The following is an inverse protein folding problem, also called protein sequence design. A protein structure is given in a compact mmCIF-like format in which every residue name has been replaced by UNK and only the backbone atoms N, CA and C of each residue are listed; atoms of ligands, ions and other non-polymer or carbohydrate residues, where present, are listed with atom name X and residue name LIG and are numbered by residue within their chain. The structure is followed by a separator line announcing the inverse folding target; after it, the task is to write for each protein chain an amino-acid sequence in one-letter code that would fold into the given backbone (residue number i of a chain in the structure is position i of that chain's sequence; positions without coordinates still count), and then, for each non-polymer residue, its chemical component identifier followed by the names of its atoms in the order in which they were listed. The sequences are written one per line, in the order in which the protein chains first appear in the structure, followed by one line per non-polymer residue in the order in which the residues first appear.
data_IF_176439217303
#
_entry.id   IF_176439217303
#
_cell.length_a   1.000
_cell.length_b   1.000
_cell.length_c   1.000
_cell.angle_alpha   90.00
_cell.angle_beta   90.00
_cell.angle_gamma   90.00
#
_symmetry.space_group_name_H-M   'P 1'
#
loop_
_entity.id
_entity.type
_entity.pdbx_description
1 polymer ?
#
# COMPACT_ATOMS: atom_id res chain seq x y z
N UNK A 1 -7.96 24.25 14.26
CA UNK A 1 -8.37 22.75 13.64
C UNK A 1 -8.40 22.85 11.91
N UNK A 2 -7.60 22.42 11.26
CA UNK A 2 -6.97 22.19 10.16
C UNK A 2 -8.94 21.63 9.18
N UNK A 3 -9.32 22.39 8.20
CA UNK A 3 -10.29 22.36 7.72
C UNK A 3 -10.51 20.97 7.41
N UNK A 4 -11.60 20.03 7.13
CA UNK A 4 -12.04 19.24 6.47
C UNK A 4 -11.83 19.08 4.82
N UNK A 5 -10.88 18.41 4.77
CA UNK A 5 -10.55 18.18 3.28
C UNK A 5 -11.31 17.11 2.76
N UNK A 6 -12.37 16.41 3.08
CA UNK A 6 -12.99 15.35 2.21
C UNK A 6 -14.26 15.25 2.79
N UNK A 7 -15.14 15.52 2.42
CA UNK A 7 -16.56 14.88 2.81
C UNK A 7 -17.36 14.32 1.85
N UNK A 8 -17.20 12.78 1.97
CA UNK A 8 -18.00 12.14 1.24
C UNK A 8 -18.15 10.58 1.77
N UNK A 9 -18.96 10.55 1.49
CA UNK A 9 -19.47 8.76 1.69
C UNK A 9 -19.13 8.06 0.46
N UNK A 10 -19.21 6.48 0.58
CA UNK A 10 -19.28 5.66 -0.41
C UNK A 10 -20.39 4.97 -0.03
N UNK A 11 -21.53 4.21 -0.84
CA UNK A 11 -22.46 3.50 -0.93
C UNK A 11 -22.43 1.96 -0.89
N UNK A 12 -23.00 1.16 0.07
CA UNK A 12 -22.67 0.17 0.05
C UNK A 12 -22.78 -0.55 -1.08
N UNK A 13 -23.79 -0.23 -1.95
CA UNK A 13 -23.75 -0.58 -3.93
C UNK A 13 -22.80 -0.49 -4.24
N UNK A 14 -22.24 1.30 -4.30
CA UNK A 14 -20.72 1.01 -4.90
C UNK A 14 -19.12 0.20 -4.29
N UNK A 15 -19.30 0.24 -2.64
CA UNK A 15 -18.06 -0.98 -2.41
C UNK A 15 -18.71 -2.09 -2.95
N UNK A 16 -19.93 -2.78 -2.98
CA UNK A 16 -19.92 -4.58 -3.35
C UNK A 16 -19.72 -4.13 -5.27
N UNK A 17 -20.00 -3.27 -5.95
CA UNK A 17 -19.49 -3.02 -7.25
C UNK A 17 -17.96 -3.28 -7.32
N UNK A 18 -16.77 -2.16 -6.53
CA UNK A 18 -15.97 -2.58 -6.44
C UNK A 18 -14.84 -3.30 -6.02
N UNK A 19 -15.50 -4.24 -5.39
CA UNK A 19 -15.51 -5.89 -4.30
C UNK A 19 -15.23 -6.84 -5.73
N UNK A 20 -16.71 -6.96 -6.38
CA UNK A 20 -16.93 -7.32 -7.38
C UNK A 20 -15.81 -7.35 -8.78
N UNK A 21 -15.21 -5.95 -9.20
CA UNK A 21 -14.74 -5.88 -10.06
C UNK A 21 -12.88 -6.52 -9.86
N UNK A 22 -12.76 -6.49 -8.73
CA UNK A 22 -11.56 -6.72 -8.01
C UNK A 22 -11.21 -7.83 -8.00
N UNK A 23 -12.20 -8.49 -7.50
CA UNK A 23 -12.79 -10.24 -7.53
C UNK A 23 -12.32 -10.69 -9.57
N UNK A 24 -13.21 -9.65 -9.75
CA UNK A 24 -12.99 -10.19 -11.56
C UNK A 24 -11.27 -9.96 -12.12
N UNK A 25 -10.48 -8.63 -11.49
CA UNK A 25 -9.65 -8.68 -12.23
C UNK A 25 -8.54 -9.76 -11.78
N UNK A 26 -8.51 -10.06 -10.35
CA UNK A 26 -7.87 -11.17 -9.47
C UNK A 26 -7.91 -12.81 -10.60
N UNK A 27 -8.99 -13.05 -10.84
CA UNK A 27 -9.96 -13.87 -11.67
C UNK A 27 -8.66 -13.91 -13.20
N UNK A 28 -8.61 -13.24 -13.95
CA UNK A 28 -8.14 -12.52 -15.15
C UNK A 28 -6.56 -12.60 -15.36
N UNK A 29 -6.03 -12.24 -13.74
CA UNK A 29 -4.95 -12.50 -13.61
C UNK A 29 -4.36 -13.49 -13.61
N UNK A 30 -4.78 -14.14 -12.81
CA UNK A 30 -4.57 -15.65 -11.67
C UNK A 30 -3.57 -16.85 -12.61
N UNK A 31 -4.24 -16.74 -14.09
CA UNK A 31 -2.99 -17.62 -14.79
C UNK A 31 -1.66 -16.72 -15.02
N UNK A 32 -1.27 -15.46 -14.53
CA UNK A 32 -0.15 -15.14 -15.05
C UNK A 32 0.65 -14.77 -13.99
N UNK A 33 0.13 -14.99 -12.53
CA UNK A 33 0.94 -14.15 -11.23
C UNK A 33 1.35 -15.44 -10.75
N UNK A 34 2.90 -15.13 -10.46
CA UNK A 34 3.69 -15.76 -9.59
C UNK A 34 3.70 -15.14 -8.01
N UNK A 35 3.54 -15.92 -6.89
CA UNK A 35 3.43 -15.01 -5.38
C UNK A 35 5.29 -16.03 -5.29
N UNK A 36 5.97 -14.77 -4.66
CA UNK A 36 7.43 -14.87 -4.60
C UNK A 36 7.47 -14.84 -2.96
N UNK A 37 8.29 -15.49 -2.29
CA UNK A 37 8.35 -15.26 -1.10
C UNK A 37 9.69 -14.50 -0.87
N UNK A 38 9.51 -13.30 0.24
CA UNK A 38 10.73 -12.32 0.65
C UNK A 38 12.07 -12.80 0.07
N UNK A 39 12.45 -14.10 0.74
CA UNK A 39 13.70 -14.96 0.46
C UNK A 39 14.02 -14.80 -1.01
N UNK A 40 12.92 -15.49 -2.04
CA UNK A 40 12.75 -15.94 -3.16
C UNK A 40 13.21 -14.24 -3.79
N UNK A 41 12.66 -13.38 -3.61
CA UNK A 41 12.69 -12.02 -4.38
C UNK A 41 13.93 -11.53 -4.07
N UNK A 42 14.65 -11.58 -3.36
CA UNK A 42 15.73 -10.78 -2.74
C UNK A 42 17.28 -11.87 -3.64
N UNK A 43 16.78 -12.82 -3.87
CA UNK A 43 17.81 -14.08 -4.69
C UNK A 43 17.96 -13.56 -6.63
N UNK A 44 16.62 -13.16 -6.66
CA UNK A 44 16.46 -12.70 -8.15
C UNK A 44 17.10 -11.74 -8.55
N UNK A 45 17.41 -11.51 -9.59
CA UNK A 45 18.66 -10.23 -10.17
C UNK A 45 17.51 -9.38 -10.90
N UNK A 46 17.17 -8.57 -10.72
CA UNK A 46 15.82 -7.04 -11.11
C UNK A 46 16.55 -6.98 -12.19
N UNK A 47 15.27 -6.65 -13.23
CA UNK A 47 15.40 -6.12 -14.60
C UNK A 47 15.35 -4.30 -14.10
N UNK A 48 16.17 -3.56 -13.78
CA UNK A 48 16.44 -2.23 -14.07
C UNK A 48 15.81 -1.83 -15.39
N UNK A 49 16.03 -0.29 -15.25
CA UNK A 49 15.43 0.44 -16.93
C UNK A 49 16.74 0.21 -18.11
N UNK A 50 17.96 -0.19 -17.41
CA UNK A 50 19.24 -0.32 -18.14
C UNK A 50 19.11 -1.57 -18.57
N UNK A 51 18.62 -2.82 -17.73
CA UNK A 51 18.81 -3.87 -18.09
C UNK A 51 17.26 -4.65 -19.16
N UNK A 52 16.42 -3.85 -19.43
CA UNK A 52 15.40 -3.47 -19.86
C UNK A 52 15.62 -3.16 -21.79
N UNK A 53 16.49 -2.76 -21.19
CA UNK A 53 16.66 -2.02 -22.72
C UNK A 53 17.63 -3.15 -23.55
N UNK A 54 18.74 -3.98 -22.41
CA UNK A 54 19.58 -4.52 -23.21
C UNK A 54 18.99 -5.72 -23.60
N UNK A 55 17.86 -6.16 -22.37
CA UNK A 55 16.74 -7.51 -23.03
C UNK A 55 16.00 -7.16 -24.47
N UNK A 56 15.43 -6.12 -24.67
CA UNK A 56 14.96 -6.01 -25.56
C UNK A 56 16.04 -5.85 -27.01
N UNK A 57 17.07 -5.58 -26.96
CA UNK A 57 18.30 -5.43 -28.05
C UNK A 57 18.74 -7.24 -28.27
N UNK A 58 18.41 -7.54 -27.03
CA UNK A 58 19.23 -9.19 -27.42
C UNK A 58 17.57 -9.71 -28.43
N UNK A 59 16.76 -9.45 -27.71
CA UNK A 59 15.61 -10.18 -28.14
C UNK A 59 15.45 -9.42 -29.82
N UNK A 60 15.99 -8.81 -30.63
CA UNK A 60 16.45 -8.23 -32.07
C UNK A 60 17.27 -8.96 -32.31
N UNK A 61 18.75 -9.21 -31.68
CA UNK A 61 19.66 -9.93 -32.30
C UNK A 61 19.41 -11.39 -32.48
N UNK A 62 18.69 -11.82 -31.92
CA UNK A 62 18.49 -13.42 -31.39
C UNK A 62 17.47 -13.65 -32.97
N UNK A 63 16.75 -12.75 -33.42
CA UNK A 63 15.68 -12.70 -34.60
C UNK A 63 16.64 -12.63 -36.21
N UNK A 64 17.62 -11.81 -35.73
CA UNK A 64 18.96 -11.65 -37.01
C UNK A 64 19.46 -12.49 -36.83
N UNK A 65 20.18 -12.55 -35.84
CA UNK A 65 21.69 -14.09 -36.05
C UNK A 65 21.05 -15.00 -35.45
N UNK A 66 20.21 -15.93 -35.88
CA UNK A 66 19.87 -17.07 -35.62
C UNK A 66 21.31 -18.12 -34.60
N UNK A 67 22.01 -18.15 -35.88
CA UNK A 67 23.39 -19.12 -35.49
C UNK A 67 24.11 -18.90 -34.62
N UNK A 68 24.03 -17.47 -34.00
CA UNK A 68 24.79 -17.18 -32.58
C UNK A 68 23.98 -17.26 -31.01
N UNK A 69 22.89 -17.87 -31.07
CA UNK A 69 21.77 -18.66 -30.25
C UNK A 69 22.18 -19.96 -29.54
N UNK A 70 22.97 -19.29 -28.64
CA UNK A 70 23.66 -20.92 -27.93
C UNK A 70 22.93 -22.03 -27.91
N UNK A 71 23.02 -23.49 -27.81
CA UNK A 71 22.00 -24.55 -27.85
C UNK A 71 21.55 -24.79 -26.63
N UNK A 72 21.89 -24.41 -25.55
CA UNK A 72 21.25 -24.19 -24.02
C UNK A 72 20.11 -23.66 -23.74
N UNK A 73 20.12 -22.18 -24.67
CA UNK A 73 19.11 -21.13 -24.63
C UNK A 73 17.86 -21.94 -25.25
N UNK A 74 16.58 -21.47 -24.09
CA UNK A 74 15.23 -21.55 -24.74
C UNK A 74 14.85 -19.95 -24.99
N UNK A 75 14.70 -19.78 -26.74
CA UNK A 75 14.59 -18.85 -27.63
C UNK A 75 13.17 -18.26 -27.17
N UNK A 76 12.34 -19.74 -27.32
CA UNK A 76 10.95 -19.16 -27.07
C UNK A 76 10.37 -18.79 -25.99
N UNK A 77 10.71 -19.50 -24.78
CA UNK A 77 10.21 -19.18 -23.46
C UNK A 77 10.72 -18.23 -23.14
N UNK A 78 12.17 -17.31 -23.24
CA UNK A 78 12.66 -15.66 -23.20
C UNK A 78 11.76 -15.14 -24.03
N UNK A 79 11.08 -15.49 -25.08
CA UNK A 79 10.06 -14.41 -25.61
C UNK A 79 9.12 -14.39 -25.07
N UNK A 80 8.31 -15.28 -24.22
CA UNK A 80 7.23 -15.47 -23.45
C UNK A 80 7.46 -14.47 -22.63
N UNK A 81 8.82 -15.14 -21.92
CA UNK A 81 8.81 -14.06 -20.89
C UNK A 81 8.79 -12.45 -20.66
N UNK A 82 9.35 -12.12 -21.63
CA UNK A 82 9.59 -10.49 -21.67
C UNK A 82 8.53 -9.86 -22.25
N UNK A 83 7.83 -10.67 -23.36
CA UNK A 83 6.35 -10.13 -23.68
C UNK A 83 5.44 -10.12 -22.59
N UNK A 84 5.41 -11.10 -21.21
CA UNK A 84 4.96 -11.32 -20.56
C UNK A 84 4.51 -9.90 -19.81
N UNK A 85 6.39 -9.99 -19.16
CA UNK A 85 6.89 -8.71 -18.42
C UNK A 85 5.94 -7.42 -18.37
N UNK A 86 6.54 -7.07 -20.25
CA UNK A 86 6.18 -5.52 -20.71
C UNK A 86 4.41 -5.77 -20.78
N UNK A 87 3.90 -6.69 -20.68
CA UNK A 87 2.82 -6.89 -21.22
C UNK A 87 1.86 -6.28 -19.61
N UNK A 88 2.10 -6.95 -18.41
CA UNK A 88 2.32 -6.32 -16.83
C UNK A 88 2.38 -4.98 -16.64
N UNK A 89 3.48 -4.65 -17.24
CA UNK A 89 3.74 -3.38 -16.62
C UNK A 89 3.38 -2.02 -16.75
N UNK A 90 2.13 -1.81 -17.63
CA UNK A 90 1.17 -1.00 -17.50
C UNK A 90 0.38 -1.49 -16.62
N UNK A 91 -0.37 -2.53 -16.35
CA UNK A 91 -1.58 -3.15 -15.31
C UNK A 91 -0.88 -2.55 -13.89
N UNK A 92 0.17 -3.04 -13.57
CA UNK A 92 1.02 -3.02 -12.35
C UNK A 92 0.65 -1.64 -11.86
N UNK A 93 1.49 -0.55 -12.97
CA UNK A 93 1.92 0.94 -12.85
C UNK A 93 0.04 0.99 -12.39
N UNK A 94 -1.22 0.88 -12.95
CA UNK A 94 -2.20 1.25 -12.63
C UNK A 94 -2.81 1.10 -11.47
N UNK A 95 -2.53 -0.17 -10.78
CA UNK A 95 -3.06 -1.14 -10.03
C UNK A 95 -2.26 -0.42 -8.70
N UNK A 96 -0.85 -0.13 -8.64
CA UNK A 96 -0.28 0.73 -7.69
C UNK A 96 -0.47 2.06 -7.79
N UNK A 97 -0.82 2.96 -8.57
CA UNK A 97 -1.51 4.13 -8.26
C UNK A 97 -2.76 4.26 -7.83
N UNK A 98 -3.75 3.40 -8.17
CA UNK A 98 -4.82 3.28 -7.22
C UNK A 98 -4.87 2.78 -5.96
N UNK A 99 -3.70 1.90 -5.83
CA UNK A 99 -3.37 1.54 -4.25
C UNK A 99 -2.81 2.91 -3.49
N UNK A 100 -2.18 3.32 -3.81
CA UNK A 100 -1.43 4.70 -3.21
C UNK A 100 -2.43 5.86 -3.06
N UNK A 101 -3.23 5.94 -3.92
CA UNK A 101 -4.42 7.33 -4.03
C UNK A 101 -5.68 6.59 -2.64
N UNK A 102 -6.19 5.01 -2.82
CA UNK A 102 -6.68 4.70 -1.58
C UNK A 102 -5.92 4.65 -0.50
N UNK A 103 -4.52 4.37 -0.40
CA UNK A 103 -3.99 4.74 0.77
C UNK A 103 -3.85 6.26 1.67
N UNK A 104 -3.50 7.33 0.56
CA UNK A 104 -3.97 8.52 0.82
C UNK A 104 -5.12 9.03 1.17
N UNK A 105 -5.96 8.46 0.61
CA UNK A 105 -7.23 8.69 1.54
C UNK A 105 -7.41 8.22 3.03
N UNK A 106 -7.20 7.01 3.08
CA UNK A 106 -6.94 6.35 4.34
C UNK A 106 -6.55 7.38 4.98
N UNK A 107 -5.15 7.50 5.03
CA UNK A 107 -4.43 8.33 5.67
C UNK A 107 -5.25 9.90 6.03
N UNK A 108 -5.87 10.28 5.46
CA UNK A 108 -6.17 11.74 5.22
C UNK A 108 -7.27 11.28 6.51
N UNK A 109 -8.66 10.64 5.32
CA UNK A 109 -9.46 10.44 6.60
C UNK A 109 -9.75 10.11 8.20
N UNK A 110 -8.74 9.34 8.26
CA UNK A 110 -7.96 8.54 9.61
C UNK A 110 -7.30 9.89 10.67
N UNK A 111 -6.66 10.76 10.00
CA UNK A 111 -5.90 11.85 10.58
C UNK A 111 -7.65 13.02 10.75
N UNK A 112 -8.33 13.15 9.96
CA UNK A 112 -9.41 14.01 10.41
C UNK A 112 -10.28 13.13 11.20
N UNK A 113 -10.36 12.19 11.29
CA UNK A 113 -11.56 11.18 12.34
C UNK A 113 -10.50 11.74 13.59
N UNK A 114 -9.51 11.60 13.69
CA UNK A 114 -8.97 11.48 15.19
C UNK A 114 -8.88 12.83 15.44
N UNK A 115 -8.49 13.48 14.78
CA UNK A 115 -8.78 14.81 15.54
C UNK A 115 -9.69 15.30 15.98
N UNK A 116 -11.24 14.88 15.32
CA UNK A 116 -11.95 14.86 16.13
C UNK A 116 -12.70 14.07 17.21
N UNK A 117 -11.81 12.87 17.31
CA UNK A 117 -12.22 12.00 18.33
C UNK A 117 -10.90 12.55 19.74
N UNK A 118 -10.35 12.72 19.69
CA UNK A 118 -9.15 14.11 20.41
C UNK A 118 -10.06 15.23 21.11
N UNK A 119 -10.52 16.27 20.49
CA UNK A 119 -11.51 17.08 20.73
C UNK A 119 -12.68 16.54 21.72
N UNK A 120 -13.10 15.79 21.17
CA UNK A 120 -14.25 15.07 22.09
C UNK A 120 -13.55 14.74 23.21
N UNK A 121 -12.38 13.57 23.54
CA UNK A 121 -11.94 13.43 24.79
C UNK A 121 -11.53 14.43 25.47
N UNK A 122 -11.22 15.67 24.80
CA UNK A 122 -10.64 16.92 25.67
C UNK A 122 -11.63 17.50 26.49
N UNK A 123 -12.99 17.34 26.06
CA UNK A 123 -14.43 17.85 26.52
C UNK A 123 -14.22 17.25 27.41
N UNK A 124 -14.57 15.45 26.72
CA UNK A 124 -15.12 14.31 27.98
C UNK A 124 -14.07 14.94 29.61
N UNK A 125 -12.39 14.80 29.58
CA UNK A 125 -11.75 15.22 30.51
C UNK A 125 -12.25 16.39 31.13
N UNK A 126 -12.81 17.56 30.90
CA UNK A 126 -12.92 18.78 31.48
C UNK A 126 -14.22 18.04 32.01
N UNK A 127 -15.15 18.26 31.68
CA UNK A 127 -16.66 18.08 32.21
C UNK A 127 -16.68 16.91 33.33
N UNK A 128 -15.21 15.69 33.15
CA UNK A 128 -15.07 14.61 34.39
C UNK A 128 -14.65 16.02 35.25
N UNK A 129 -13.71 16.18 35.26
CA UNK A 129 -13.11 17.65 36.14
C UNK A 129 -14.42 18.60 36.72
N UNK A 130 -14.99 19.30 36.28
CA UNK A 130 -16.52 19.78 36.72
C UNK A 130 -17.27 18.59 37.55
N UNK A 131 -17.18 17.35 37.26
CA UNK A 131 -17.93 16.50 37.99
C UNK A 131 -19.03 15.88 38.37
N UNK A 132 -19.10 15.45 35.90
CA UNK A 132 -20.48 14.71 35.44
C UNK A 132 -20.30 13.46 35.61
N UNK A 133 -20.66 12.20 35.87
CA UNK A 133 -20.38 11.13 36.64
C UNK A 133 -19.75 10.28 35.72
N UNK A 134 -21.25 10.92 34.30
CA UNK A 134 -20.90 10.08 32.84
C UNK A 134 -19.42 10.45 32.20
N UNK A 135 -19.05 11.70 32.23
CA UNK A 135 -17.83 12.07 31.35
C UNK A 135 -16.71 11.48 32.46
N UNK A 136 -16.83 10.68 33.97
CA UNK A 136 -15.95 9.93 34.35
C UNK A 136 -15.34 8.63 33.82
N UNK A 137 -16.72 8.20 33.72
CA UNK A 137 -16.62 6.62 33.08
C UNK A 137 -15.88 7.03 31.69
N UNK A 138 -16.25 7.67 31.03
CA UNK A 138 -16.07 7.89 29.47
C UNK A 138 -14.38 8.28 29.25
N UNK A 139 -14.03 9.05 29.95
CA UNK A 139 -12.63 9.24 30.40
C UNK A 139 -11.79 8.48 30.83
N UNK A 140 -11.99 7.28 31.93
CA UNK A 140 -11.37 6.40 32.11
C UNK A 140 -10.88 5.44 31.29
N UNK A 141 -12.24 4.91 30.27
CA UNK A 141 -11.92 3.80 29.14
C UNK A 141 -11.32 4.66 28.21
N UNK A 142 -11.33 5.73 27.47
CA UNK A 142 -10.78 6.74 26.53
C UNK A 142 -9.32 6.75 26.96
N UNK A 143 -9.24 6.67 28.34
CA UNK A 143 -8.17 6.90 28.55
C UNK A 143 -7.25 5.67 28.72
N UNK A 144 -7.57 4.70 28.60
CA UNK A 144 -6.56 3.59 28.40
C UNK A 144 -5.48 3.46 27.33
N UNK A 145 -5.50 4.63 26.26
CA UNK A 145 -5.39 4.51 24.91
C UNK A 145 -4.01 5.30 25.38
N UNK A 146 -4.19 6.23 26.64
CA UNK A 146 -3.00 7.07 26.61
C UNK A 146 -2.17 6.75 28.18
N UNK A 147 -2.19 5.35 28.39
CA UNK A 147 -1.60 4.90 29.55
C UNK A 147 -0.15 4.34 28.84
N UNK A 148 0.62 5.05 30.08
CA UNK A 148 2.28 4.64 29.63
C UNK A 148 2.46 6.18 28.49
N UNK A 149 1.69 6.69 28.11
CA UNK A 149 2.50 8.40 27.31
C UNK A 149 2.59 9.39 28.24
N UNK A 150 2.95 9.02 29.74
CA UNK A 150 3.22 10.09 30.96
C UNK A 150 4.41 9.37 31.36
N UNK A 151 5.58 10.46 31.39
CA UNK A 151 6.66 10.14 31.99
C UNK A 151 8.29 9.71 30.74
N UNK A 152 8.16 9.84 29.98
CA UNK A 152 9.70 10.35 29.97
C UNK A 152 10.43 10.65 30.92
N UNK A 153 11.68 10.14 31.86
CA UNK A 153 12.25 10.63 32.50
C UNK A 153 13.12 11.29 32.05
N UNK A 154 12.56 12.73 32.66
CA UNK A 154 13.89 13.59 32.17
C UNK A 154 15.34 13.34 32.45
N UNK A 155 16.28 12.71 31.77
CA UNK A 155 17.47 12.45 32.23
C UNK A 155 18.33 14.08 32.61
N UNK A 156 18.97 14.06 33.54
CA UNK A 156 19.87 15.43 33.31
C UNK A 156 21.09 15.88 32.27
N UNK A 157 21.49 16.42 31.54
CA UNK A 157 22.32 16.40 31.24
C UNK A 157 23.60 15.88 32.09
N UNK A 158 24.69 15.26 31.44
CA UNK A 158 25.67 14.96 31.81
C UNK A 158 26.67 16.44 31.02
N UNK A 159 27.21 16.74 32.13
CA UNK A 159 28.45 17.67 32.20
C UNK A 159 29.33 16.81 31.48
#
# INVERSE_FOLDING_TARGET
MPKNQISATISDQTLAQIETKISEIRQLLSPYLVNLTPEERTKLPKMSDKSVSFVSKVMEYIKTNPDLIPPMMDKEEMEKDFKLNQSLQPVFKILKQLSENVSETLMLTGHEAYAQALLYYATVKMAAKTGSPDAKTIQEDLGKRFAGQGKTKKTPPKN
#
